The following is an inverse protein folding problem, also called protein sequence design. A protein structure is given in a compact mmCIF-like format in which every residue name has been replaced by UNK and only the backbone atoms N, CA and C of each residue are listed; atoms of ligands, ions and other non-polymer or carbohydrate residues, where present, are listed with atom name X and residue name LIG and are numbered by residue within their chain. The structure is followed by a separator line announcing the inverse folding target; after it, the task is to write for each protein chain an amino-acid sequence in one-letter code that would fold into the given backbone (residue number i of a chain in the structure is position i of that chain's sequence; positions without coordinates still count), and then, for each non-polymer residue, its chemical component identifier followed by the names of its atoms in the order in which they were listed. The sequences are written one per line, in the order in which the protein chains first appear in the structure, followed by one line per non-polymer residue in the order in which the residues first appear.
data_IF_283611094262
#
_entry.id   IF_283611094262
#
_cell.length_a   1.000
_cell.length_b   1.000
_cell.length_c   1.000
_cell.angle_alpha   90.00
_cell.angle_beta   90.00
_cell.angle_gamma   90.00
#
_symmetry.space_group_name_H-M   'P 1'
#
loop_
_entity.id
_entity.type
_entity.pdbx_description
1 polymer ?
#
# COMPACT_ATOMS: atom_id res chain seq x y z
N UNK A 1 15.93 -0.77 15.15
CA UNK A 1 14.76 -1.75 15.57
C UNK A 1 13.81 -0.94 15.97
N UNK A 2 12.45 -1.49 15.34
CA UNK A 2 11.03 -0.23 15.27
C UNK A 2 10.50 -0.57 17.05
N UNK A 3 10.45 0.38 17.92
CA UNK A 3 10.39 0.87 19.29
C UNK A 3 8.99 0.87 19.62
N UNK A 4 8.49 0.59 20.53
CA UNK A 4 6.87 0.11 21.12
C UNK A 4 6.26 1.41 20.68
N UNK A 5 6.62 3.18 20.93
CA UNK A 5 6.01 3.93 19.95
C UNK A 5 6.57 4.89 18.73
N UNK A 6 7.45 4.03 18.13
CA UNK A 6 8.06 4.94 17.01
C UNK A 6 7.11 4.66 15.84
N UNK A 7 6.76 6.02 15.25
CA UNK A 7 6.36 5.78 13.79
C UNK A 7 7.02 4.98 12.71
N UNK A 8 6.25 4.23 11.81
CA UNK A 8 7.27 3.64 11.15
C UNK A 8 7.00 4.55 9.70
N UNK A 9 8.90 5.00 9.38
CA UNK A 9 9.55 5.10 8.49
C UNK A 9 9.31 4.01 7.20
N UNK A 10 9.93 4.79 6.20
CA UNK A 10 9.43 4.26 4.98
C UNK A 10 10.52 2.43 4.49
N UNK A 11 11.05 2.47 5.39
CA UNK A 11 12.72 1.52 5.34
C UNK A 11 11.36 0.73 6.42
N UNK A 12 10.81 0.86 7.37
CA UNK A 12 10.43 -0.08 8.24
C UNK A 12 8.93 -0.88 7.16
N UNK A 13 8.19 -0.28 6.08
CA UNK A 13 7.34 -0.84 5.57
C UNK A 13 7.69 -1.30 4.49
N UNK A 14 9.14 -1.06 3.79
CA UNK A 14 9.68 -2.04 2.65
C UNK A 14 10.07 -2.94 3.26
N UNK A 15 11.01 -2.97 4.34
CA UNK A 15 11.09 -4.45 4.72
C UNK A 15 10.04 -5.54 5.39
N UNK A 16 8.67 -5.19 5.25
CA UNK A 16 7.57 -6.03 5.94
C UNK A 16 7.53 -5.95 4.57
N UNK A 17 7.49 -5.26 3.42
CA UNK A 17 6.63 -5.96 2.07
C UNK A 17 7.88 -6.75 1.46
N UNK A 18 8.80 -6.10 1.85
CA UNK A 18 10.23 -7.58 1.16
C UNK A 18 9.96 -8.68 1.86
N UNK A 19 9.47 -8.79 3.11
CA UNK A 19 9.20 -10.27 3.85
C UNK A 19 8.04 -10.86 3.35
N UNK A 20 6.75 -10.24 3.08
CA UNK A 20 5.53 -10.84 2.46
C UNK A 20 6.03 -10.95 1.10
N UNK A 21 6.75 -10.45 0.37
CA UNK A 21 6.63 -11.04 -0.94
C UNK A 21 7.63 -12.09 -1.13
N UNK A 22 8.53 -12.65 -0.04
CA UNK A 22 9.15 -13.63 0.10
C UNK A 22 8.51 -14.86 0.65
N UNK A 23 7.78 -14.48 1.32
CA UNK A 23 6.52 -15.65 2.06
C UNK A 23 5.33 -15.85 0.73
N UNK A 24 4.92 -15.05 0.21
CA UNK A 24 4.27 -15.13 -1.13
C UNK A 24 4.83 -15.92 -1.79
N UNK A 25 5.73 -15.49 -2.64
CA UNK A 25 6.33 -16.23 -3.51
C UNK A 25 7.16 -18.00 -2.80
N UNK A 26 7.12 -18.13 -2.00
CA UNK A 26 7.36 -19.56 -1.19
C UNK A 26 6.19 -20.37 -1.17
N UNK A 27 5.00 -19.65 -0.81
CA UNK A 27 4.11 -20.41 -0.91
C UNK A 27 2.56 -20.51 -1.42
N UNK A 28 2.62 -19.16 -2.57
CA UNK A 28 1.88 -18.86 -3.19
C UNK A 28 1.95 -18.46 -4.44
N UNK A 29 3.50 -19.27 -5.61
CA UNK A 29 3.69 -18.72 -6.52
C UNK A 29 3.34 -17.95 -7.81
N UNK A 30 2.11 -18.33 -7.88
CA UNK A 30 1.38 -18.04 -8.95
C UNK A 30 0.39 -16.23 -8.62
N UNK A 31 0.02 -16.25 -7.42
CA UNK A 31 0.17 -15.43 -6.55
C UNK A 31 0.84 -14.07 -6.32
N UNK A 32 1.87 -14.72 -5.76
CA UNK A 32 3.13 -13.67 -6.04
C UNK A 32 3.67 -12.64 -6.90
N UNK A 33 3.75 -13.61 -8.60
CA UNK A 33 3.95 -13.25 -10.02
C UNK A 33 2.99 -11.95 -9.88
N UNK A 34 1.88 -12.00 -10.20
CA UNK A 34 0.77 -11.11 -9.99
C UNK A 34 0.12 -9.91 -9.13
N UNK A 35 1.17 -10.23 -8.21
CA UNK A 35 1.18 -9.26 -6.96
C UNK A 35 2.30 -7.98 -6.69
N UNK A 36 1.82 -7.03 -6.21
CA UNK A 36 3.51 -5.76 -6.43
C UNK A 36 2.99 -5.15 -4.94
N UNK A 37 4.08 -5.58 -4.09
CA UNK A 37 4.26 -4.29 -3.24
C UNK A 37 5.14 -3.22 -3.41
N UNK A 38 4.33 -2.32 -3.45
CA UNK A 38 5.10 -1.31 -4.47
C UNK A 38 5.90 -0.06 -2.92
N UNK A 39 7.40 0.19 -3.06
CA UNK A 39 8.30 0.82 -2.36
C UNK A 39 7.51 2.19 -2.08
N UNK A 40 7.75 2.23 -0.66
CA UNK A 40 6.81 3.83 -0.21
C UNK A 40 7.51 5.27 -1.10
N UNK A 41 9.25 5.37 -1.26
CA UNK A 41 9.76 6.24 -2.35
C UNK A 41 8.91 6.25 -3.30
N UNK A 42 8.62 4.96 -4.39
CA UNK A 42 8.33 5.60 -5.11
C UNK A 42 6.70 6.21 -5.38
N UNK A 43 6.05 5.62 -4.14
CA UNK A 43 4.56 6.63 -4.44
C UNK A 43 4.70 8.00 -3.94
N UNK A 44 5.84 7.99 -3.12
CA UNK A 44 5.99 9.40 -2.69
C UNK A 44 6.33 10.67 -3.77
N UNK A 45 7.00 9.75 -4.97
CA UNK A 45 7.50 10.49 -5.78
C UNK A 45 6.71 10.72 -7.04
N UNK A 46 5.62 9.83 -7.24
CA UNK A 46 4.08 9.95 -7.73
C UNK A 46 3.65 10.89 -7.30
N UNK A 47 3.51 10.90 -5.92
CA UNK A 47 2.71 12.20 -5.10
C UNK A 47 3.32 13.86 -5.93
N UNK A 48 4.54 13.89 -5.38
CA UNK A 48 5.63 14.86 -5.87
C UNK A 48 5.81 15.02 -7.23
N UNK A 49 5.56 14.40 -8.13
CA UNK A 49 5.87 14.69 -9.78
C UNK A 49 4.87 15.82 -10.21
N UNK A 50 5.18 16.25 -11.09
CA UNK A 50 5.19 17.76 -12.15
C UNK A 50 4.41 17.28 -13.30
N UNK A 51 4.42 15.35 -13.69
CA UNK A 51 4.67 15.24 -15.12
C UNK A 51 3.87 13.81 -14.94
N UNK A 52 2.57 13.78 -15.03
CA UNK A 52 1.88 12.65 -15.15
C UNK A 52 2.16 11.23 -16.28
N UNK A 53 3.05 12.13 -17.35
CA UNK A 53 3.67 11.13 -18.13
C UNK A 53 4.57 10.23 -17.69
N UNK A 54 5.77 10.68 -16.89
CA UNK A 54 6.43 9.93 -15.72
C UNK A 54 6.00 9.20 -15.45
N UNK A 55 4.66 9.63 -13.73
CA UNK A 55 4.15 8.85 -13.48
C UNK A 55 3.17 7.99 -13.93
N UNK A 56 2.61 7.67 -15.25
CA UNK A 56 2.62 6.77 -15.93
C UNK A 56 3.26 5.72 -16.42
N UNK A 57 4.82 6.37 -17.12
CA UNK A 57 5.73 5.29 -17.38
C UNK A 57 6.26 4.66 -16.24
N UNK A 58 6.40 5.03 -15.57
CA UNK A 58 6.65 4.06 -14.28
C UNK A 58 5.74 3.14 -13.86
N UNK A 59 4.59 3.65 -13.60
CA UNK A 59 3.58 2.88 -13.08
C UNK A 59 3.31 1.34 -14.53
N UNK A 60 3.08 1.90 -15.05
CA UNK A 60 3.58 0.66 -16.28
C UNK A 60 4.85 -0.16 -16.32
N UNK A 61 6.22 0.40 -15.74
CA UNK A 61 7.53 -0.38 -15.67
C UNK A 61 6.99 -1.77 -14.00
N UNK A 62 6.04 -1.23 -13.07
CA UNK A 62 5.70 -1.65 -12.24
C UNK A 62 4.83 -3.46 -12.54
N UNK A 63 4.16 -2.99 -13.59
CA UNK A 63 2.80 -4.05 -13.78
C UNK A 63 3.07 -4.91 -15.04
N UNK A 64 4.01 -4.52 -15.63
CA UNK A 64 4.60 -5.18 -17.09
C UNK A 64 5.50 -5.93 -15.90
N UNK A 65 5.79 -7.48 -16.92
CA UNK A 65 7.20 -7.95 -16.28
C UNK A 65 7.20 -8.23 -17.83
N UNK A 66 8.78 -8.55 -18.31
CA UNK A 66 9.05 -8.91 -19.67
C UNK A 66 8.29 -8.84 -20.51
N UNK A 67 7.09 -7.73 -20.53
CA UNK A 67 6.65 -7.36 -21.82
C UNK A 67 5.14 -7.48 -21.61
N UNK A 68 4.48 -8.45 -20.60
CA UNK A 68 3.67 -9.15 -20.36
C UNK A 68 2.60 -7.88 -19.11
N UNK A 69 1.93 -7.60 -19.42
CA UNK A 69 0.59 -7.13 -17.54
C UNK A 69 0.53 -8.40 -16.81
N UNK A 70 1.23 -7.63 -15.87
CA UNK A 70 0.77 -9.77 -15.18
C UNK A 70 0.76 -9.00 -13.96
N UNK A 71 0.84 -8.34 -13.64
CA UNK A 71 0.21 -7.68 -12.13
C UNK A 71 -1.05 -7.15 -11.72
N UNK A 72 -2.06 -7.90 -11.09
CA UNK A 72 -3.20 -8.06 -10.90
C UNK A 72 -3.79 -7.04 -9.44
N UNK A 73 -2.41 -6.91 -8.78
CA UNK A 73 -3.03 -6.70 -7.57
C UNK A 73 -1.88 -5.74 -6.92
N UNK A 74 -1.82 -4.32 -6.53
CA UNK A 74 -0.87 -3.28 -6.49
C UNK A 74 -0.95 -2.87 -4.84
N UNK A 75 -0.03 -3.01 -3.69
CA UNK A 75 0.06 -2.44 -2.77
C UNK A 75 0.61 -1.22 -2.66
N UNK A 76 -0.13 -0.11 -2.76
CA UNK A 76 0.91 1.42 -2.46
C UNK A 76 0.59 2.30 -0.76
N UNK A 77 1.90 2.31 -0.68
CA UNK A 77 1.77 2.85 0.93
C UNK A 77 1.92 4.26 0.87
N UNK A 78 0.59 5.35 1.03
CA UNK A 78 0.17 6.59 0.72
C UNK A 78 0.49 7.20 2.03
N UNK A 79 1.21 8.13 2.10
CA UNK A 79 1.64 9.17 2.72
C UNK A 79 1.46 10.75 2.56
N UNK A 80 0.74 11.74 3.79
CA UNK A 80 0.39 13.10 3.66
C UNK A 80 1.60 13.95 3.50
N UNK A 81 2.63 13.72 2.49
CA UNK A 81 3.86 14.50 2.27
C UNK A 81 3.01 15.94 1.42
N UNK A 82 3.87 17.13 1.87
CA UNK A 82 3.18 17.99 0.83
C UNK A 82 3.68 18.23 -0.36
N UNK A 83 3.13 17.87 -1.46
CA UNK A 83 4.15 17.77 -2.68
C UNK A 83 5.03 19.10 -3.10
N UNK A 84 4.45 20.03 -2.88
CA UNK A 84 5.08 21.05 -2.89
C UNK A 84 6.56 21.76 -2.30
N UNK A 85 6.51 20.85 -0.57
CA UNK A 85 7.53 21.12 -0.01
C UNK A 85 8.29 19.80 0.38
N UNK A 86 9.72 20.56 -0.30
CA UNK A 86 10.23 19.28 -0.24
C UNK A 86 11.18 18.55 0.77
N UNK A 87 10.64 19.50 1.60
CA UNK A 87 10.50 19.36 3.28
C UNK A 87 10.09 17.95 4.04
N UNK A 88 8.73 18.14 3.68
CA UNK A 88 7.74 18.10 4.35
C UNK A 88 7.32 16.32 3.54
N UNK A 89 8.12 15.69 4.98
CA UNK A 89 7.78 14.19 5.47
C UNK A 89 6.63 13.24 5.43
N UNK A 90 5.77 14.39 5.53
CA UNK A 90 4.69 13.64 6.57
C UNK A 90 4.47 13.41 7.28
N UNK A 91 3.31 12.64 7.71
CA UNK A 91 3.06 12.43 9.56
C UNK A 91 1.87 11.49 9.48
N UNK A 92 1.63 10.99 8.43
CA UNK A 92 0.08 10.19 8.19
C UNK A 92 0.19 9.03 7.46
N UNK A 93 0.43 7.59 7.30
CA UNK A 93 0.32 6.49 6.50
C UNK A 93 -1.02 5.99 5.99
N UNK A 94 -1.37 5.70 5.48
CA UNK A 94 -2.28 4.86 4.49
C UNK A 94 -2.25 4.08 3.18
N UNK A 95 -3.10 3.03 2.85
CA UNK A 95 -2.89 2.37 1.99
C UNK A 95 -3.91 2.85 0.93
N UNK A 96 -3.63 2.39 -0.15
CA UNK A 96 -4.43 2.37 -1.36
C UNK A 96 -3.79 1.02 -2.29
N UNK A 97 -4.71 0.04 -2.17
CA UNK A 97 -5.02 -1.22 -2.65
C UNK A 97 -5.72 -1.02 -4.13
N UNK A 98 -4.46 -1.92 -5.33
CA UNK A 98 -5.38 -1.90 -6.45
C UNK A 98 -5.63 -3.41 -7.49
N UNK A 99 -6.66 -3.21 -7.61
CA UNK A 99 -7.26 -4.46 -8.33
C UNK A 99 -7.23 -3.98 -9.59
N UNK A 100 -6.55 -4.72 -10.77
CA UNK A 100 -6.61 -4.85 -11.58
C UNK A 100 -6.69 -5.67 -12.50
N UNK A 101 -7.45 -7.16 -11.89
CA UNK A 101 -8.25 -8.42 -12.20
C UNK A 101 -8.73 -8.27 -13.63
N UNK A 102 -9.75 -6.74 -14.00
CA UNK A 102 -10.07 -6.69 -14.62
C UNK A 102 -9.60 -5.44 -15.79
N UNK A 103 -8.55 -5.72 -16.35
CA UNK A 103 -7.66 -4.70 -17.32
C UNK A 103 -8.40 -3.70 -17.73
N UNK A 104 -9.71 -3.79 -18.32
CA UNK A 104 -10.61 -2.89 -18.80
C UNK A 104 -10.55 -1.66 -17.83
N UNK A 105 -11.06 -2.10 -16.76
CA UNK A 105 -11.26 -0.99 -15.26
C UNK A 105 -10.90 -1.75 -14.29
N UNK A 106 -9.26 -0.86 -13.96
CA UNK A 106 -8.87 -1.39 -12.73
C UNK A 106 -9.84 -0.71 -11.64
N UNK A 107 -9.77 -1.26 -10.54
CA UNK A 107 -10.02 -0.22 -9.24
C UNK A 107 -9.39 0.15 -8.58
N UNK A 108 -9.20 0.65 -7.09
CA UNK A 108 -8.42 1.20 -6.47
C UNK A 108 -9.20 1.24 -4.85
N UNK A 109 -8.82 0.55 -3.85
CA UNK A 109 -9.84 1.08 -2.66
C UNK A 109 -8.74 1.37 -1.42
N UNK A 110 -9.15 2.74 -0.78
CA UNK A 110 -8.35 3.46 0.36
C UNK A 110 -8.75 2.92 1.58
N UNK A 111 -7.74 2.58 2.41
CA UNK A 111 -7.89 2.48 3.72
C UNK A 111 -7.28 3.68 4.79
N UNK A 112 -7.56 4.18 5.11
CA UNK A 112 -6.98 5.20 6.34
C UNK A 112 -7.91 4.86 7.95
N UNK A 113 -6.68 4.36 8.12
CA UNK A 113 -6.88 4.12 9.78
C UNK A 113 -7.09 5.53 11.02
N UNK A 114 -6.67 6.43 10.37
CA UNK A 114 -6.95 8.02 11.04
C UNK A 114 -7.95 8.85 10.14
N UNK A 115 -9.35 8.75 10.74
CA UNK A 115 -10.06 9.72 10.28
C UNK A 115 -10.47 10.59 8.46
N UNK A 116 -9.03 9.51 7.67
CA UNK A 116 -9.47 9.70 6.11
C UNK A 116 -8.40 11.33 5.98
N UNK A 117 -7.47 11.12 6.95
CA UNK A 117 -6.52 12.40 6.56
C UNK A 117 -5.70 12.48 5.31
N UNK A 118 -5.45 11.19 4.55
CA UNK A 118 -4.64 11.33 3.24
C UNK A 118 -5.78 10.87 2.36
N UNK A 119 -7.60 11.12 2.35
CA UNK A 119 -8.13 11.04 1.14
C UNK A 119 -7.93 11.91 0.15
N UNK A 120 -7.67 12.98 0.30
CA UNK A 120 -7.10 14.12 -1.00
C UNK A 120 -5.75 13.41 -1.57
N UNK A 121 -4.66 12.88 -0.81
CA UNK A 121 -3.36 12.25 -1.25
C UNK A 121 -4.07 10.77 -2.31
N UNK A 122 -4.61 9.99 -1.51
CA UNK A 122 -5.35 8.98 -2.21
C UNK A 122 -6.29 9.26 -3.97
N UNK A 123 -6.82 10.41 -3.36
CA UNK A 123 -7.61 10.70 -4.73
C UNK A 123 -6.64 11.19 -5.60
N UNK A 124 -5.63 12.21 -5.33
CA UNK A 124 -4.73 12.94 -6.32
C UNK A 124 -3.71 11.39 -7.02
N UNK A 125 -3.23 10.55 -5.95
CA UNK A 125 -2.69 9.38 -6.64
C UNK A 125 -3.45 8.31 -7.64
N UNK A 126 -4.78 8.18 -7.06
CA UNK A 126 -5.29 7.29 -8.29
C UNK A 126 -5.96 8.33 -9.46
N UNK A 127 -5.79 9.53 -8.98
CA UNK A 127 -6.34 10.00 -10.57
C UNK A 127 -5.43 10.35 -11.70
N UNK A 128 -3.92 10.38 -10.81
CA UNK A 128 -2.60 10.07 -12.04
C UNK A 128 -2.57 8.98 -12.32
N UNK A 129 -2.94 7.84 -11.17
CA UNK A 129 -2.93 6.63 -12.30
C UNK A 129 -4.08 5.82 -12.89
N UNK A 130 -4.88 7.27 -13.62
CA UNK A 130 -6.38 6.52 -14.07
C UNK A 130 -7.00 5.41 -13.41
N UNK A 131 -6.95 5.44 -12.06
CA UNK A 131 -7.61 4.44 -11.21
C UNK A 131 -9.00 4.95 -10.51
N UNK A 132 -10.00 4.26 -11.14
CA UNK A 132 -11.22 4.14 -10.20
C UNK A 132 -11.38 4.03 -8.77
N UNK A 133 -11.67 5.25 -7.64
CA UNK A 133 -11.46 4.97 -6.15
C UNK A 133 -13.24 4.35 -5.98
N UNK A 134 -13.39 3.34 -5.01
CA UNK A 134 -14.37 2.73 -4.77
C UNK A 134 -14.25 2.41 -3.33
N UNK A 135 -15.42 3.14 -2.48
CA UNK A 135 -14.96 3.27 -1.06
C UNK A 135 -14.82 1.23 -0.06
N UNK A 136 -13.84 1.82 0.79
CA UNK A 136 -13.32 0.99 1.61
C UNK A 136 -13.57 1.33 3.14
N UNK A 137 -13.68 0.72 3.26
CA UNK A 137 -13.51 0.78 5.21
C UNK A 137 -12.52 -0.32 6.11
N UNK A 138 -11.65 0.75 7.72
CA UNK A 138 -10.79 -0.08 7.74
C UNK A 138 -11.02 0.42 9.30
N UNK A 139 -10.51 -0.66 10.28
CA UNK A 139 -10.71 0.18 11.45
C UNK A 139 -9.55 1.11 12.07
N UNK A 140 -10.68 2.07 12.62
CA UNK A 140 -9.51 3.41 13.27
C UNK A 140 -8.32 3.08 14.51
N UNK A 141 -7.69 3.19 14.40
CA UNK A 141 -6.48 3.75 14.88
C UNK A 141 -6.94 3.97 16.69
N UNK A 142 -6.28 3.95 17.67
CA UNK A 142 -6.60 4.72 18.73
C UNK A 142 -5.72 5.59 19.25
N UNK A 143 -4.67 5.24 18.75
CA UNK A 143 -3.15 6.18 19.19
C UNK A 143 -2.32 7.22 18.28
N UNK A 144 -1.49 7.34 18.24
CA UNK A 144 -1.23 8.69 16.94
C UNK A 144 0.36 8.32 16.61
N UNK A 145 0.74 6.53 16.87
CA UNK A 145 1.78 6.32 15.92
C UNK A 145 1.13 4.98 14.74
N UNK A 146 0.32 3.89 15.02
CA UNK A 146 0.46 3.20 14.77
C UNK A 146 -0.16 3.35 13.42
N UNK A 147 -0.38 3.91 12.74
CA UNK A 147 -0.58 4.31 11.44
C UNK A 147 -0.34 3.64 10.10
N UNK A 148 0.81 3.43 10.34
CA UNK A 148 1.79 2.53 9.25
C UNK A 148 1.55 1.10 9.49
N UNK A 149 1.48 0.68 11.40
CA UNK A 149 1.25 -0.89 11.68
C UNK A 149 -0.53 -1.28 11.32
N UNK A 150 -0.98 -0.33 10.86
CA UNK A 150 -2.01 -0.40 10.00
C UNK A 150 -2.26 -0.52 8.53
N UNK A 151 -1.08 0.57 7.72
CA UNK A 151 -0.84 -0.30 6.34
C UNK A 151 -0.08 -1.66 6.48
N UNK A 152 0.61 -2.03 6.85
CA UNK A 152 1.35 -3.22 6.81
C UNK A 152 0.67 -4.86 7.25
N UNK A 153 -0.32 -4.77 8.27
CA UNK A 153 -1.03 -5.11 8.89
C UNK A 153 -2.69 -5.68 7.74
N UNK A 154 -2.82 -4.51 7.35
CA UNK A 154 -3.57 -4.36 6.43
C UNK A 154 -3.64 -4.77 5.31
N UNK A 155 -2.41 -4.84 4.68
CA UNK A 155 -1.57 -5.26 3.54
C UNK A 155 -1.87 -7.06 3.74
N UNK A 156 -1.48 -7.07 4.63
CA UNK A 156 -1.54 -9.01 5.31
C UNK A 156 -2.28 -9.59 5.22
N UNK A 157 -3.46 -8.41 5.64
CA UNK A 157 -4.85 -9.19 5.72
C UNK A 157 -5.50 -9.28 4.43
N UNK A 158 -5.56 -8.15 3.84
CA UNK A 158 -5.71 -8.64 2.09
C UNK A 158 -5.35 -9.41 1.23
N UNK A 159 -4.01 -9.72 1.53
CA UNK A 159 -3.24 -10.45 0.86
C UNK A 159 -3.63 -11.82 1.56
N UNK A 160 -3.68 -12.63 2.73
CA UNK A 160 -4.31 -13.71 2.84
C UNK A 160 -5.79 -13.96 2.38
N UNK A 161 -6.64 -12.77 2.76
CA UNK A 161 -8.21 -12.92 1.76
C UNK A 161 -7.89 -13.40 0.03
N UNK A 162 -6.99 -12.44 -0.54
CA UNK A 162 -6.78 -13.01 -1.81
C UNK A 162 -5.99 -14.64 -2.18
N UNK A 163 -4.86 -14.87 -1.24
CA UNK A 163 -4.73 -16.64 -0.72
C UNK A 163 -5.77 -17.42 -0.87
N UNK A 164 -7.02 -16.85 -0.38
CA UNK A 164 -8.41 -17.56 0.72
C UNK A 164 -9.42 -17.74 -1.20
N UNK A 165 -8.83 -16.91 -2.07
CA UNK A 165 -10.15 -16.45 -3.11
C UNK A 165 -10.92 -15.88 -2.42
N UNK A 166 -11.13 -14.93 -1.43
CA UNK A 166 -12.05 -13.59 -1.22
C UNK A 166 -12.04 -12.78 -1.89
N UNK A 167 -13.20 -12.22 -1.70
CA UNK A 167 -13.70 -11.12 -2.92
C UNK A 167 -13.73 -9.47 -1.57
N UNK A 168 -13.63 -9.75 -0.30
CA UNK A 168 -14.25 -8.62 0.61
C UNK A 168 -12.80 -7.76 0.57
N UNK A 169 -13.47 -6.52 0.07
CA UNK A 169 -12.09 -4.98 0.50
C UNK A 169 -12.04 -4.50 1.94
N UNK A 170 -13.23 -5.22 2.78
CA UNK A 170 -13.30 -4.28 3.55
C UNK A 170 -12.78 -4.90 4.61
N UNK A 171 -11.54 -3.86 6.05
CA UNK A 171 -10.86 -4.15 7.09
C UNK A 171 -11.49 -3.76 8.24
N UNK A 172 -12.96 -3.47 8.16
CA UNK A 172 -13.55 -3.17 9.52
C UNK A 172 -12.93 -3.73 10.76
N UNK A 173 -12.44 -4.93 10.59
CA UNK A 173 -12.49 -6.31 11.52
C UNK A 173 -10.57 -6.15 11.71
N UNK A 174 -9.81 -5.64 10.78
CA UNK A 174 -8.22 -5.42 11.08
C UNK A 174 -7.91 -5.04 12.80
N UNK A 175 -7.79 -6.33 12.99
CA UNK A 175 -6.49 -6.22 14.90
C UNK A 175 -5.34 -6.24 13.82
N UNK A 176 -4.50 -5.36 14.53
CA UNK A 176 -3.29 -5.15 14.30
C UNK A 176 -2.42 -5.27 15.38
N UNK A 177 -1.39 -5.61 15.25
CA UNK A 177 -0.11 -6.19 16.30
C UNK A 177 1.29 -5.91 15.84
N UNK A 178 1.80 -4.48 16.31
CA UNK A 178 3.18 -4.15 16.72
C UNK A 178 3.64 -4.66 17.63
N UNK A 179 3.94 -5.85 18.16
CA UNK A 179 4.67 -6.92 18.64
C UNK A 179 4.91 -7.97 17.70
N UNK A 180 4.25 -8.38 16.83
CA UNK A 180 4.54 -9.37 15.85
C UNK A 180 5.31 -8.32 14.60
N UNK A 181 4.80 -7.16 14.44
CA UNK A 181 5.44 -6.48 13.27
C UNK A 181 7.11 -6.52 13.82
N UNK A 182 7.17 -5.65 15.14
CA UNK A 182 8.88 -5.84 15.54
C UNK A 182 9.51 -7.25 15.33
N UNK A 183 8.55 -8.26 15.96
CA UNK A 183 9.26 -9.41 15.58
C UNK A 183 9.99 -9.93 14.56
N UNK A 184 8.80 -9.52 13.71
CA UNK A 184 8.94 -10.20 11.83
C UNK A 184 10.37 -8.90 11.50
N UNK A 185 10.43 -7.75 12.00
CA UNK A 185 11.26 -7.22 11.46
C UNK A 185 12.94 -7.17 12.08
N UNK A 186 12.73 -7.91 13.25
CA UNK A 186 13.97 -8.40 13.61
C UNK A 186 14.50 -9.40 13.26
N UNK A 187 13.40 -10.43 12.45
CA UNK A 187 13.96 -11.80 11.91
C UNK A 187 14.46 -13.00 12.93
#
# INVERSE_FOLDING_TARGET
MLEDTEWLGDEHIDRDYRLQEQDLRRNHPDLAARTRFVNPLIVLNYLRSNDDGVVRTEFQRIVYDNGNDTADFLFLPVINADPQDPNSLGNHWSLLFVDRRDRGRPVAYHYDSYGGLNNKDAEHLAGRLDLRLEPARMAQQRNGYDCGVFVVDGTRALVRQLEQGGQTVHLDQLVVDRQALQSRLRG
#
